data_IF_158204789315
#
_entry.id   IF_158204789315
#
_cell.length_a   1.000
_cell.length_b   1.000
_cell.length_c   1.000
_cell.angle_alpha   90.00
_cell.angle_beta   90.00
_cell.angle_gamma   90.00
#
_symmetry.space_group_name_H-M   'P 1'
#
loop_
_entity.id
_entity.type
_entity.pdbx_description
1 polymer ?
#
# COMPACT_ATOMS: atom_id res chain seq x y z
N UNK A 1 -69.71 -19.32 -17.14
CA UNK A 1 -68.90 -19.16 -18.40
C UNK A 1 -69.51 -17.49 -18.58
N UNK A 2 -69.28 -16.85 -17.07
CA UNK A 2 -69.39 -15.21 -17.53
C UNK A 2 -68.65 -14.64 -17.33
N UNK A 3 -67.31 -14.47 -17.03
CA UNK A 3 -66.61 -14.08 -17.03
C UNK A 3 -65.35 -12.98 -17.36
N UNK A 4 -65.75 -13.41 -18.76
CA UNK A 4 -65.32 -12.85 -19.83
C UNK A 4 -65.82 -11.65 -21.26
N UNK A 5 -66.61 -11.60 -20.54
CA UNK A 5 -67.96 -10.44 -21.20
C UNK A 5 -67.19 -8.63 -20.76
N UNK A 6 -66.12 -8.28 -19.73
CA UNK A 6 -65.99 -7.33 -19.24
C UNK A 6 -64.54 -6.69 -19.85
N UNK A 7 -64.20 -5.73 -20.82
CA UNK A 7 -62.66 -5.64 -21.15
C UNK A 7 -62.11 -5.19 -20.09
N UNK A 8 -62.73 -4.53 -19.26
CA UNK A 8 -62.38 -3.59 -17.80
C UNK A 8 -61.54 -4.88 -17.28
N UNK A 9 -62.50 -6.15 -16.84
CA UNK A 9 -62.19 -7.04 -16.01
C UNK A 9 -61.30 -8.03 -16.19
N UNK A 10 -60.91 -7.98 -17.67
CA UNK A 10 -60.38 -8.78 -18.39
C UNK A 10 -58.92 -8.27 -18.52
N UNK A 11 -58.72 -6.74 -18.60
CA UNK A 11 -57.72 -5.67 -18.38
C UNK A 11 -57.05 -5.96 -16.99
N UNK A 12 -57.69 -5.77 -16.05
CA UNK A 12 -57.11 -5.83 -14.35
C UNK A 12 -56.85 -7.40 -14.46
N UNK A 13 -57.31 -8.55 -14.62
CA UNK A 13 -56.84 -9.52 -14.44
C UNK A 13 -54.93 -10.19 -15.21
N UNK A 14 -55.51 -9.24 -16.13
CA UNK A 14 -53.92 -9.30 -16.56
C UNK A 14 -53.01 -8.26 -16.41
N UNK A 15 -53.37 -7.36 -15.68
CA UNK A 15 -52.56 -6.23 -15.30
C UNK A 15 -52.21 -7.16 -13.47
N UNK A 16 -52.39 -7.66 -12.96
CA UNK A 16 -52.60 -8.47 -12.02
C UNK A 16 -51.49 -9.73 -11.93
N UNK A 17 -51.79 -10.36 -13.57
CA UNK A 17 -50.79 -11.30 -13.46
C UNK A 17 -49.68 -10.65 -13.60
N UNK A 18 -49.55 -9.93 -14.89
CA UNK A 18 -48.29 -9.62 -15.72
C UNK A 18 -47.87 -9.00 -14.59
N UNK A 19 -47.93 -7.80 -13.95
CA UNK A 19 -47.29 -7.05 -13.17
C UNK A 19 -46.18 -7.80 -11.90
N UNK A 20 -46.58 -8.53 -10.69
CA UNK A 20 -45.82 -9.80 -10.03
C UNK A 20 -44.79 -10.27 -10.99
N UNK A 21 -45.45 -10.76 -12.62
CA UNK A 21 -44.64 -11.57 -13.28
C UNK A 21 -43.36 -10.57 -13.42
N UNK A 22 -43.37 -9.69 -14.16
CA UNK A 22 -42.10 -8.80 -14.44
C UNK A 22 -41.41 -8.09 -12.97
N UNK A 23 -42.14 -7.79 -11.67
CA UNK A 23 -41.10 -7.85 -11.09
C UNK A 23 -40.48 -9.11 -10.61
N UNK A 24 -40.78 -10.11 -10.86
CA UNK A 24 -39.80 -11.46 -10.82
C UNK A 24 -38.74 -11.74 -11.10
N UNK A 25 -39.32 -11.37 -12.83
CA UNK A 25 -38.22 -11.64 -13.82
C UNK A 25 -37.24 -10.68 -13.61
N UNK A 26 -37.68 -8.97 -13.66
CA UNK A 26 -36.58 -7.80 -13.40
C UNK A 26 -35.73 -8.48 -12.01
N UNK A 27 -36.23 -8.49 -11.04
CA UNK A 27 -35.55 -8.78 -9.89
C UNK A 27 -34.95 -9.97 -9.88
N UNK A 28 -34.82 -11.21 -10.87
CA UNK A 28 -33.70 -12.27 -11.26
C UNK A 28 -32.86 -12.22 -11.77
N UNK A 29 -32.99 -11.00 -12.97
CA UNK A 29 -31.83 -10.69 -13.93
C UNK A 29 -31.24 -9.59 -13.56
N UNK A 30 -31.83 -8.12 -12.39
CA UNK A 30 -31.37 -7.67 -12.34
C UNK A 30 -30.40 -7.33 -10.75
N UNK A 31 -30.58 -8.43 -10.45
CA UNK A 31 -30.54 -9.23 -9.20
C UNK A 31 -28.44 -9.30 -9.00
N UNK A 32 -28.28 -10.74 -9.94
CA UNK A 32 -27.29 -10.79 -10.29
C UNK A 32 -26.55 -9.68 -10.80
N UNK A 33 -26.90 -9.22 -11.70
CA UNK A 33 -25.86 -7.72 -12.78
C UNK A 33 -25.14 -7.47 -11.66
N UNK A 34 -25.95 -6.50 -10.84
CA UNK A 34 -25.53 -5.43 -9.83
C UNK A 34 -24.61 -6.48 -8.77
N UNK A 35 -24.62 -7.63 -8.45
CA UNK A 35 -23.94 -8.18 -7.81
C UNK A 35 -22.53 -8.35 -8.35
N UNK A 36 -22.67 -8.55 -9.31
CA UNK A 36 -21.31 -9.19 -10.45
C UNK A 36 -20.48 -7.38 -10.58
N UNK A 37 -21.41 -6.75 -11.23
CA UNK A 37 -20.90 -5.36 -11.28
C UNK A 37 -20.06 -4.56 -9.71
N UNK A 38 -20.58 -4.67 -8.38
CA UNK A 38 -20.41 -4.58 -7.13
C UNK A 38 -18.95 -5.48 -7.14
N UNK A 39 -19.24 -6.96 -7.36
CA UNK A 39 -17.51 -7.54 -7.58
C UNK A 39 -16.55 -6.80 -7.93
N UNK A 40 -16.57 -6.48 -9.81
CA UNK A 40 -16.00 -6.27 -10.54
C UNK A 40 -15.21 -4.76 -10.07
N UNK A 41 -16.37 -3.70 -9.54
CA UNK A 41 -15.94 -2.37 -9.12
C UNK A 41 -14.84 -1.87 -7.83
N UNK A 42 -15.20 -3.40 -6.81
CA UNK A 42 -14.21 -3.63 -5.75
C UNK A 42 -12.98 -4.10 -6.03
N UNK A 43 -12.73 -4.90 -7.11
CA UNK A 43 -11.99 -5.72 -7.76
C UNK A 43 -10.66 -4.38 -8.87
N UNK A 44 -11.69 -3.66 -9.40
CA UNK A 44 -11.02 -1.75 -9.86
C UNK A 44 -10.27 -1.30 -9.19
N UNK A 45 -10.65 -0.97 -7.84
CA UNK A 45 -10.57 -0.54 -6.43
C UNK A 45 -8.85 -1.40 -5.91
N UNK A 46 -8.46 -2.31 -6.37
CA UNK A 46 -7.74 -3.29 -6.07
C UNK A 46 -8.06 -4.09 -4.77
N UNK A 47 -9.25 -4.32 -4.37
CA UNK A 47 -9.60 -5.84 -3.53
C UNK A 47 -9.75 -6.77 -3.98
N UNK A 48 -8.55 -7.65 -4.47
CA UNK A 48 -8.55 -9.18 -4.98
C UNK A 48 -9.18 -9.91 -4.15
N UNK A 49 -9.50 -10.04 -2.85
CA UNK A 49 -9.74 -11.10 -2.38
C UNK A 49 -11.45 -11.42 -2.17
N UNK A 50 -11.72 -10.48 -3.26
CA UNK A 50 -13.38 -10.46 -3.34
C UNK A 50 -13.80 -11.84 -4.07
N UNK A 51 -14.67 -12.59 -3.41
CA UNK A 51 -15.39 -13.76 -3.84
C UNK A 51 -16.75 -13.59 -4.94
N UNK A 52 -16.08 -13.93 -6.17
CA UNK A 52 -17.34 -13.54 -7.38
C UNK A 52 -18.53 -15.16 -6.88
N UNK A 53 -19.41 -14.29 -6.74
CA UNK A 53 -20.72 -14.81 -5.91
C UNK A 53 -21.32 -16.43 -6.57
N UNK A 54 -21.14 -17.08 -6.42
CA UNK A 54 -21.25 -18.52 -7.36
C UNK A 54 -22.82 -18.57 -7.15
N UNK A 55 -23.51 -18.21 -8.59
CA UNK A 55 -24.98 -17.75 -8.63
C UNK A 55 -25.37 -19.54 -8.72
N UNK A 56 -25.08 -20.46 -8.59
CA UNK A 56 -25.73 -21.43 -9.19
C UNK A 56 -26.47 -21.56 -10.30
N UNK A 57 -26.45 -20.93 -11.03
CA UNK A 57 -27.11 -20.81 -12.85
C UNK A 57 -26.87 -21.31 -13.82
N UNK A 58 -27.31 -21.86 -14.37
CA UNK A 58 -26.75 -22.40 -15.73
C UNK A 58 -26.91 -21.75 -17.15
N UNK A 59 -27.50 -20.48 -16.99
CA UNK A 59 -27.65 -19.24 -18.42
C UNK A 59 -26.43 -18.62 -18.27
N UNK A 60 -26.62 -17.60 -19.34
CA UNK A 60 -25.54 -16.52 -19.88
C UNK A 60 -25.27 -16.04 -18.44
N UNK A 61 -25.74 -15.31 -17.81
CA UNK A 61 -25.32 -15.00 -16.29
C UNK A 61 -24.24 -15.84 -15.56
N UNK A 62 -25.10 -16.98 -15.67
CA UNK A 62 -24.14 -18.23 -15.17
C UNK A 62 -22.90 -18.04 -15.66
N UNK A 63 -23.03 -18.44 -17.03
CA UNK A 63 -21.91 -18.45 -17.49
C UNK A 63 -20.48 -16.94 -17.35
N UNK A 64 -21.21 -16.15 -17.41
CA UNK A 64 -20.64 -14.49 -17.10
C UNK A 64 -19.83 -14.74 -15.80
N UNK A 65 -20.70 -15.13 -14.55
CA UNK A 65 -20.09 -14.68 -13.56
C UNK A 65 -18.88 -16.26 -13.42
N UNK A 66 -18.70 -17.10 -14.30
CA UNK A 66 -17.67 -18.44 -14.33
C UNK A 66 -16.67 -17.55 -14.79
N UNK A 67 -16.87 -17.21 -15.85
CA UNK A 67 -16.12 -16.27 -16.82
C UNK A 67 -15.50 -15.38 -15.97
N UNK A 68 -16.08 -14.51 -15.50
CA UNK A 68 -15.42 -13.20 -14.37
C UNK A 68 -14.42 -13.65 -13.47
N UNK A 69 -15.30 -15.52 -12.62
CA UNK A 69 -14.11 -15.50 -11.33
C UNK A 69 -12.85 -15.96 -12.43
N UNK A 70 -13.04 -17.08 -12.92
CA UNK A 70 -11.41 -17.08 -14.00
C UNK A 70 -10.65 -16.09 -14.03
N UNK A 71 -11.41 -14.98 -14.71
CA UNK A 71 -10.64 -13.90 -14.80
C UNK A 71 -9.60 -13.53 -13.37
N UNK A 72 -10.07 -13.47 -12.37
CA UNK A 72 -10.06 -13.06 -11.31
C UNK A 72 -9.08 -13.64 -10.73
N UNK A 73 -8.72 -15.29 -10.61
CA UNK A 73 -8.55 -16.38 -10.74
C UNK A 73 -7.06 -16.36 -11.23
N UNK A 74 -7.28 -16.13 -12.49
CA UNK A 74 -6.26 -15.68 -13.15
C UNK A 74 -5.20 -14.29 -13.13
N UNK A 75 -5.61 -13.30 -13.01
CA UNK A 75 -5.28 -12.19 -12.29
C UNK A 75 -4.62 -12.46 -11.05
N UNK A 76 -5.15 -13.20 -10.15
CA UNK A 76 -4.27 -13.88 -8.71
C UNK A 76 -2.98 -14.16 -9.20
N UNK A 77 -3.15 -15.10 -9.83
CA UNK A 77 -2.04 -16.07 -9.87
C UNK A 77 -0.83 -15.48 -10.88
N UNK A 78 -1.12 -14.60 -11.33
CA UNK A 78 0.01 -13.61 -12.80
C UNK A 78 0.31 -12.72 -11.74
N UNK A 79 0.07 -11.99 -10.56
CA UNK A 79 -0.08 -11.31 -9.55
C UNK A 79 1.13 -12.18 -8.50
N UNK A 80 0.53 -13.00 -8.48
CA UNK A 80 1.53 -14.56 -7.34
C UNK A 80 2.87 -14.73 -7.81
N UNK A 81 2.78 -14.80 -9.32
CA UNK A 81 4.11 -15.21 -9.89
C UNK A 81 4.40 -14.21 -10.03
N UNK A 82 4.10 -12.86 -10.45
CA UNK A 82 5.10 -11.69 -10.32
C UNK A 82 5.90 -11.52 -9.10
N UNK A 83 5.78 -11.79 -8.03
CA UNK A 83 5.70 -11.85 -6.63
C UNK A 83 6.82 -12.47 -6.50
N UNK A 84 6.64 -13.76 -7.04
CA UNK A 84 7.91 -14.58 -6.54
C UNK A 84 8.96 -14.48 -7.61
N UNK A 85 8.78 -13.99 -8.64
CA UNK A 85 10.14 -13.37 -9.63
C UNK A 85 10.73 -12.68 -8.79
N UNK A 86 10.20 -11.54 -8.08
CA UNK A 86 10.44 -10.66 -7.88
C UNK A 86 11.14 -11.21 -6.79
N UNK A 87 11.24 -11.72 -5.65
CA UNK A 87 11.77 -12.36 -4.77
C UNK A 87 12.65 -13.20 -5.35
N UNK A 88 12.62 -14.52 -5.85
CA UNK A 88 13.60 -15.09 -6.61
C UNK A 88 14.86 -14.60 -7.04
N UNK A 89 14.41 -13.25 -7.91
CA UNK A 89 15.84 -12.59 -8.48
C UNK A 89 16.39 -11.69 -7.54
N UNK A 90 15.58 -11.55 -6.44
CA UNK A 90 16.34 -10.16 -5.19
C UNK A 90 17.27 -11.53 -4.59
N UNK A 91 16.85 -12.68 -4.16
CA UNK A 91 18.01 -13.91 -3.53
C UNK A 91 19.03 -14.13 -4.48
N UNK A 92 18.62 -14.17 -5.83
CA UNK A 92 19.92 -14.12 -6.65
C UNK A 92 21.04 -13.50 -7.18
N UNK A 93 20.29 -11.62 -6.91
CA UNK A 93 21.40 -10.73 -6.86
C UNK A 93 22.44 -10.76 -5.54
N UNK A 94 21.41 -10.96 -4.67
CA UNK A 94 22.33 -10.74 -3.43
C UNK A 94 23.61 -11.76 -3.32
N UNK A 95 23.72 -13.03 -3.45
CA UNK A 95 24.83 -13.68 -3.55
C UNK A 95 25.86 -12.89 -4.51
N UNK A 96 26.07 -12.78 -5.98
CA UNK A 96 27.03 -12.02 -6.36
C UNK A 96 27.18 -10.31 -6.04
N UNK A 97 26.49 -10.10 -5.12
CA UNK A 97 26.54 -8.57 -4.92
C UNK A 97 27.85 -8.44 -3.43
N UNK A 98 27.47 -10.06 -2.26
CA UNK A 98 28.43 -10.15 -1.50
C UNK A 98 29.88 -10.79 -2.03
N UNK A 99 29.70 -11.12 -3.17
CA UNK A 99 30.82 -11.51 -4.04
C UNK A 99 31.81 -10.16 -4.42
N UNK A 100 31.47 -9.11 -4.96
CA UNK A 100 31.64 -8.20 -5.49
C UNK A 100 31.96 -7.49 -3.82
N UNK A 101 31.45 -6.54 -3.12
CA UNK A 101 31.92 -6.55 -1.56
C UNK A 101 33.04 -7.26 -1.48
N UNK A 102 33.05 -8.49 -1.04
CA UNK A 102 34.58 -8.83 -0.38
C UNK A 102 35.63 -8.84 -1.85
N UNK A 103 35.48 -9.12 -3.11
CA UNK A 103 36.68 -8.95 -4.11
C UNK A 103 37.27 -7.03 -3.55
N UNK A 104 36.61 -6.23 -3.28
CA UNK A 104 37.02 -4.76 -2.78
C UNK A 104 37.35 -4.66 -1.85
N UNK A 105 36.83 -5.36 -0.75
CA UNK A 105 37.61 -5.42 0.84
C UNK A 105 39.00 -6.01 0.52
N UNK A 106 39.02 -6.99 -0.37
CA UNK A 106 40.28 -7.56 -0.95
C UNK A 106 41.88 -6.75 -1.67
N UNK A 107 41.37 -5.89 -2.55
CA UNK A 107 41.28 -4.68 -2.99
C UNK A 107 42.29 -3.42 -2.28
N UNK A 108 40.76 -3.53 -1.40
CA UNK A 108 41.97 -2.23 -0.19
C UNK A 108 42.49 -2.12 0.90
N UNK A 109 42.24 -3.54 1.28
CA UNK A 109 43.34 -4.44 1.79
C UNK A 109 44.82 -4.60 1.29
N UNK A 110 44.89 -5.01 -0.31
CA UNK A 110 46.74 -4.74 -0.61
C UNK A 110 47.07 -3.39 -0.94
N UNK A 111 46.17 -2.72 -1.71
CA UNK A 111 46.28 -1.08 -2.39
C UNK A 111 46.17 -0.27 -1.62
N UNK A 112 45.23 -0.08 -0.60
CA UNK A 112 44.75 0.81 0.37
C UNK A 112 43.73 1.10 -0.30
N UNK A 113 43.18 2.23 -0.15
CA UNK A 113 41.94 3.52 -0.12
C UNK A 113 42.36 4.39 -1.37
N UNK A 114 41.26 4.41 -2.26
CA UNK A 114 41.34 5.34 -3.37
C UNK A 114 39.80 5.81 -3.45
N UNK A 115 39.23 6.73 -3.81
CA UNK A 115 38.01 7.50 -4.59
C UNK A 115 36.96 6.82 -5.14
N UNK A 116 37.94 5.99 -5.96
CA UNK A 116 37.07 4.85 -7.13
C UNK A 116 36.68 3.50 -6.34
N UNK A 117 37.24 3.53 -5.33
CA UNK A 117 36.82 2.34 -3.95
C UNK A 117 35.52 2.75 -3.58
N UNK A 118 35.97 4.06 -3.04
CA UNK A 118 34.76 4.52 -2.01
C UNK A 118 33.28 4.82 -2.84
N UNK A 119 33.54 5.14 -4.56
CA UNK A 119 32.58 5.26 -5.28
C UNK A 119 31.83 3.81 -5.91
N UNK A 120 32.55 2.75 -5.63
CA UNK A 120 32.14 1.06 -6.21
C UNK A 120 31.55 0.74 -4.55
N UNK A 121 32.06 1.10 -3.20
CA UNK A 121 31.53 1.13 -2.10
C UNK A 121 30.22 1.57 -2.11
N UNK A 122 29.81 2.85 -2.32
CA UNK A 122 28.74 3.34 -2.61
C UNK A 122 27.33 2.98 -3.18
N UNK A 123 27.72 2.71 -4.85
CA UNK A 123 26.87 1.72 -5.49
C UNK A 123 26.49 0.72 -5.21
N UNK A 124 27.57 -0.45 -4.69
CA UNK A 124 27.55 -1.31 -4.07
C UNK A 124 26.21 -1.71 -2.87
N UNK A 125 26.05 -0.29 -2.21
CA UNK A 125 25.58 -0.57 -0.65
C UNK A 125 24.11 0.19 -1.76
N UNK A 126 23.98 0.62 -2.51
CA UNK A 126 23.02 1.32 -3.28
C UNK A 126 22.17 0.18 -3.52
N UNK A 127 22.84 -0.76 -4.35
CA UNK A 127 22.40 -1.96 -5.13
C UNK A 127 21.58 -2.65 -4.04
N UNK A 128 22.53 -3.10 -2.73
CA UNK A 128 21.79 -3.69 -1.45
C UNK A 128 20.81 -3.23 -1.01
N UNK A 129 20.55 -2.17 -0.85
CA UNK A 129 19.12 -1.73 -0.41
C UNK A 129 18.23 -1.67 -1.46
N UNK A 130 18.62 -1.61 -2.84
CA UNK A 130 17.34 -1.59 -3.65
C UNK A 130 16.87 -2.94 -3.68
N UNK A 131 17.99 -4.00 -3.35
CA UNK A 131 17.46 -5.47 -3.30
C UNK A 131 16.68 -5.72 -2.23
N UNK A 132 17.22 -5.45 -1.12
CA UNK A 132 16.54 -5.53 0.61
C UNK A 132 14.79 -4.36 0.12
N UNK A 133 14.78 -3.40 -0.17
CA UNK A 133 13.31 -2.81 -0.03
C UNK A 133 12.51 -3.54 -1.50
N UNK A 134 13.14 -4.44 -2.13
CA UNK A 134 12.28 -5.30 -3.28
C UNK A 134 11.69 -6.12 -2.77
N UNK A 135 12.81 -7.25 -2.04
CA UNK A 135 12.15 -7.89 -0.51
C UNK A 135 11.33 -7.87 0.22
N UNK A 136 11.38 -5.90 0.81
CA UNK A 136 10.47 -6.04 1.58
C UNK A 136 9.03 -5.64 1.02
N UNK A 137 8.77 -4.95 -0.09
CA UNK A 137 7.73 -4.87 -1.26
C UNK A 137 6.94 -6.34 -1.24
N UNK A 138 8.06 -7.20 -1.65
CA UNK A 138 7.36 -8.56 -2.06
C UNK A 138 7.01 -9.20 -0.55
N UNK A 139 7.77 -9.11 0.31
CA UNK A 139 6.94 -9.50 1.95
C UNK A 139 5.64 -9.54 2.13
N UNK A 140 5.57 -7.58 2.42
CA UNK A 140 4.73 -7.08 2.71
C UNK A 140 3.28 -7.78 2.38
N UNK A 141 3.32 -8.25 0.63
CA UNK A 141 2.48 -8.38 -0.03
C UNK A 141 2.43 -10.31 0.14
N UNK A 142 3.09 -11.00 0.56
CA UNK A 142 2.83 -12.76 1.16
C UNK A 142 2.81 -12.66 2.59
N UNK A 143 2.78 -11.80 3.40
CA UNK A 143 2.38 -12.18 4.98
C UNK A 143 1.21 -12.64 5.09
N UNK A 144 1.63 -13.90 5.97
CA UNK A 144 0.60 -15.11 5.99
C UNK A 144 -0.05 -14.79 7.52
N UNK A 145 0.81 -14.70 8.70
CA UNK A 145 0.90 -14.21 10.38
C UNK A 145 -0.63 -13.75 10.46
N UNK A 146 -0.98 -13.85 11.67
CA UNK A 146 -2.15 -13.74 11.93
C UNK A 146 -1.34 -11.67 12.79
N UNK A 147 -1.89 -11.24 12.75
CA UNK A 147 -2.13 -10.10 13.26
C UNK A 147 -2.61 -9.97 14.58
N UNK A 148 -1.29 -9.47 15.65
CA UNK A 148 -1.38 -9.57 16.91
C UNK A 148 -2.13 -7.87 17.71
N UNK A 149 -2.79 -7.81 19.03
CA UNK A 149 -2.95 -6.55 19.72
C UNK A 149 -1.80 -6.28 20.77
N UNK A 150 -1.09 -5.02 20.11
CA UNK A 150 -0.42 -4.70 20.97
C UNK A 150 -0.01 -3.03 21.16
N UNK A 151 0.71 -2.54 21.91
CA UNK A 151 0.37 -1.31 22.49
C UNK A 151 1.21 -0.28 21.34
N UNK A 152 0.51 1.01 20.92
CA UNK A 152 1.49 1.28 19.84
C UNK A 152 2.79 2.05 20.40
N UNK A 153 2.72 2.26 21.57
CA UNK A 153 3.91 2.99 22.15
C UNK A 153 5.24 1.69 22.30
N UNK A 154 5.04 0.22 22.26
CA UNK A 154 5.98 -0.38 21.73
C UNK A 154 6.58 -0.45 20.83
N UNK A 155 5.67 -0.10 19.46
CA UNK A 155 6.39 -0.14 18.60
C UNK A 155 6.70 1.17 17.91
N UNK A 156 6.30 1.89 18.36
CA UNK A 156 6.79 3.34 17.89
C UNK A 156 7.77 3.81 18.77
N UNK A 157 8.29 3.63 19.98
CA UNK A 157 9.68 3.78 20.93
C UNK A 157 10.57 3.21 20.22
N UNK A 158 10.97 2.63 19.73
CA UNK A 158 12.35 2.45 19.00
C UNK A 158 12.80 2.77 17.76
N UNK A 159 11.60 2.94 17.03
CA UNK A 159 11.50 3.99 15.28
C UNK A 159 11.93 5.40 15.53
N UNK A 160 11.08 5.94 17.30
CA UNK A 160 11.29 7.16 17.40
C UNK A 160 12.47 7.71 17.92
N UNK A 161 13.06 6.56 18.66
CA UNK A 161 14.52 7.03 19.40
C UNK A 161 15.78 6.94 18.19
N UNK A 162 15.21 5.91 17.28
CA UNK A 162 16.71 5.89 16.23
C UNK A 162 16.57 7.21 15.19
N UNK A 163 15.44 7.91 14.63
CA UNK A 163 14.96 8.46 14.74
C UNK A 163 15.38 9.87 14.50
N UNK A 164 15.81 10.45 16.08
CA UNK A 164 15.31 11.26 17.26
C UNK A 164 16.98 11.21 17.20
N UNK A 165 17.82 9.82 16.95
CA UNK A 165 19.29 10.23 17.21
C UNK A 165 20.01 10.67 15.54
N UNK A 166 19.02 9.97 14.55
CA UNK A 166 19.69 10.54 13.25
C UNK A 166 19.31 11.73 12.70
N UNK A 167 17.92 12.00 13.51
CA UNK A 167 17.42 14.05 13.57
C UNK A 167 18.98 14.61 13.62
N UNK A 168 19.74 14.24 15.47
CA UNK A 168 20.49 15.10 15.96
C UNK A 168 21.61 14.90 15.55
N UNK A 169 22.64 13.66 15.03
CA UNK A 169 23.64 13.46 14.19
C UNK A 169 23.98 14.74 13.22
N UNK A 170 22.53 14.63 12.33
CA UNK A 170 21.98 15.58 11.08
C UNK A 170 21.86 17.11 11.65
N UNK A 171 21.97 17.45 12.54
CA UNK A 171 21.73 18.82 12.84
C UNK A 171 20.27 19.24 12.94
N UNK A 172 18.99 18.19 12.45
CA UNK A 172 17.79 18.55 12.11
C UNK A 172 17.08 18.07 13.82
N UNK A 173 16.00 19.37 13.96
CA UNK A 173 15.09 19.11 15.06
C UNK A 173 13.80 18.30 14.91
N UNK A 174 13.88 16.80 15.54
CA UNK A 174 12.82 16.01 15.78
C UNK A 174 11.90 16.69 16.80
N UNK A 175 10.46 16.69 16.27
CA UNK A 175 9.34 17.05 17.22
C UNK A 175 8.38 16.36 17.33
N UNK A 176 8.06 15.50 18.62
CA UNK A 176 7.39 14.26 19.12
C UNK A 176 6.56 14.48 19.82
N UNK A 177 5.25 14.04 20.13
CA UNK A 177 4.39 14.06 21.28
C UNK A 177 4.57 13.28 22.46
N UNK A 178 4.26 12.97 23.07
CA UNK A 178 3.96 11.65 24.11
C UNK A 178 3.53 10.66 23.58
N UNK A 179 4.05 9.46 24.08
CA UNK A 179 4.03 8.21 23.29
C UNK A 179 2.33 8.02 23.45
N UNK A 180 1.44 7.29 22.27
CA UNK A 180 -0.13 7.24 22.77
C UNK A 180 -0.05 5.98 23.44
N UNK A 181 -0.96 5.92 24.16
CA UNK A 181 -1.69 4.85 25.26
C UNK A 181 -2.50 3.92 24.23
N UNK A 182 -2.89 4.08 23.02
CA UNK A 182 -3.57 3.24 22.71
C UNK A 182 -3.03 2.19 22.07
N UNK A 183 -3.77 0.75 21.86
CA UNK A 183 -3.30 -0.14 21.12
C UNK A 183 -3.79 -0.60 20.02
N UNK A 184 -3.21 -1.20 19.25
CA UNK A 184 -3.59 -1.12 17.64
C UNK A 184 -3.70 -2.96 17.66
N UNK A 185 -4.73 -3.51 16.66
CA UNK A 185 -4.66 -4.88 16.08
C UNK A 185 -3.76 -4.76 14.87
N UNK A 186 -2.28 -5.29 14.93
CA UNK A 186 -1.22 -5.04 13.69
C UNK A 186 -0.70 -6.25 13.48
N UNK A 187 0.09 -6.33 12.33
CA UNK A 187 1.44 -6.89 11.95
C UNK A 187 2.59 -6.42 12.57
N UNK A 188 3.25 -6.11 13.48
CA UNK A 188 4.28 -5.49 14.17
C UNK A 188 5.38 -4.98 13.10
N UNK A 189 5.95 -5.75 12.68
CA UNK A 189 6.90 -6.07 11.14
C UNK A 189 6.84 -4.69 10.41
N UNK A 190 5.46 -5.32 9.61
CA UNK A 190 4.71 -4.11 8.78
C UNK A 190 4.67 -3.22 9.14
N UNK A 191 3.86 -2.77 10.01
CA UNK A 191 3.49 -1.40 10.29
C UNK A 191 4.87 -0.72 10.79
N UNK A 192 6.06 -1.53 11.68
CA UNK A 192 7.14 -0.62 11.94
C UNK A 192 7.89 0.27 10.56
N UNK A 193 7.80 -0.62 9.53
CA UNK A 193 8.29 -0.54 7.81
C UNK A 193 7.53 0.51 7.41
N UNK A 194 6.13 0.87 7.47
CA UNK A 194 5.23 1.72 7.43
C UNK A 194 5.40 3.16 7.79
N UNK A 195 6.02 3.05 9.23
CA UNK A 195 5.91 4.06 9.89
C UNK A 195 7.88 4.52 9.67
N UNK A 196 8.41 3.50 10.05
CA UNK A 196 9.96 4.29 9.50
C UNK A 196 10.40 4.61 8.53
N UNK A 197 9.86 4.40 7.12
CA UNK A 197 9.58 5.00 5.71
C UNK A 197 9.38 6.36 5.44
N UNK A 198 8.03 6.86 5.57
CA UNK A 198 7.41 8.07 5.68
C UNK A 198 9.06 8.86 6.60
N UNK A 199 8.77 8.21 7.70
CA UNK A 199 9.86 9.14 9.02
C UNK A 199 11.58 9.46 8.46
N UNK A 200 12.00 8.25 7.89
CA UNK A 200 13.16 8.28 6.61
C UNK A 200 13.21 9.15 5.95
N UNK A 201 12.06 9.62 5.19
CA UNK A 201 12.06 10.64 4.04
C UNK A 201 11.60 11.73 4.03
N UNK A 202 11.10 12.07 5.50
CA UNK A 202 10.99 13.63 6.22
C UNK A 202 12.52 13.94 6.63
N UNK A 203 13.27 13.05 7.68
CA UNK A 203 14.96 13.32 8.04
C UNK A 203 15.28 13.53 6.79
N UNK A 204 15.21 12.83 5.81
CA UNK A 204 16.39 13.02 4.64
C UNK A 204 16.12 14.45 4.07
N UNK A 205 14.32 14.58 3.73
CA UNK A 205 14.61 15.78 3.00
C UNK A 205 14.19 17.42 3.60
N UNK A 206 13.87 17.37 4.91
CA UNK A 206 13.75 18.15 5.60
C UNK A 206 15.04 19.01 5.56
N UNK A 207 15.15 20.32 5.81
CA UNK A 207 15.92 21.53 6.04
C UNK A 207 16.55 21.39 7.07
N UNK A 208 15.31 21.97 8.35
CA UNK A 208 16.08 22.19 9.46
C UNK A 208 15.23 21.15 10.76
N UNK A 209 13.59 21.32 10.61
CA UNK A 209 12.30 21.16 11.22
C UNK A 209 11.47 19.51 10.85
N UNK A 210 11.35 18.91 11.57
CA UNK A 210 10.60 18.03 11.13
C UNK A 210 9.21 17.73 12.45
N UNK A 211 8.16 17.55 12.59
CA UNK A 211 7.22 17.28 13.14
C UNK A 211 6.44 16.26 12.85
N UNK A 212 6.53 15.36 14.20
CA UNK A 212 5.41 13.78 14.07
C UNK A 212 3.90 14.47 15.23
N UNK A 213 3.00 14.61 14.71
CA UNK A 213 1.74 14.29 15.62
C UNK A 213 0.94 12.72 15.61
N UNK A 214 0.04 12.31 16.76
CA UNK A 214 -0.73 11.47 16.00
C UNK A 214 -1.79 12.24 17.23
N UNK A 215 -3.36 11.22 16.86
CA UNK A 215 -4.45 11.54 17.71
C UNK A 215 -5.49 10.61 17.21
N UNK A 216 -6.60 10.49 18.16
CA UNK A 216 -7.91 9.57 17.74
C UNK A 216 -8.89 10.43 16.47
N UNK A 217 -9.16 9.73 15.92
CA UNK A 217 -10.43 10.68 15.57
C UNK A 217 -11.71 9.62 14.98
N UNK A 218 -12.27 9.91 15.66
CA UNK A 218 -13.73 8.27 15.71
C UNK A 218 -13.04 7.24 15.66
N UNK A 219 -13.33 6.31 14.79
CA UNK A 219 -12.51 4.93 15.16
C UNK A 219 -11.07 5.05 13.98
N UNK A 220 -10.53 5.92 13.98
CA UNK A 220 -9.01 5.75 13.21
C UNK A 220 -8.06 6.67 14.14
N UNK A 221 -6.90 5.58 14.25
CA UNK A 221 -5.45 6.61 14.58
C UNK A 221 -4.84 7.61 13.59
N UNK A 222 -5.08 8.50 13.84
CA UNK A 222 -3.90 9.31 12.76
C UNK A 222 -2.38 9.74 13.04
N UNK A 223 -1.59 9.41 12.08
CA UNK A 223 -0.59 10.05 12.44
C UNK A 223 -0.32 11.08 10.89
N UNK A 224 0.32 12.31 11.51
CA UNK A 224 0.92 13.11 10.49
C UNK A 224 2.45 13.45 10.71
N UNK A 225 3.10 13.29 9.66
CA UNK A 225 4.59 13.20 9.80
C UNK A 225 4.91 15.04 8.83
N UNK A 226 5.67 15.98 9.24
CA UNK A 226 5.78 17.10 8.45
C UNK A 226 7.01 17.79 8.42
N UNK A 227 7.52 17.94 7.81
CA UNK A 227 8.50 18.54 6.94
C UNK A 227 8.79 19.63 6.34
N UNK A 228 9.83 20.64 6.60
CA UNK A 228 9.83 21.56 6.26
C UNK A 228 10.84 21.49 4.77
N UNK A 229 11.03 20.60 4.11
CA UNK A 229 11.62 20.26 2.68
C UNK A 229 11.23 21.52 1.35
N UNK A 230 11.56 20.96 0.32
CA UNK A 230 10.95 22.02 -0.41
C UNK A 230 9.81 21.70 -0.95
N UNK A 231 9.07 20.47 -0.55
CA UNK A 231 7.91 19.74 -0.89
C UNK A 231 7.96 18.97 -2.33
N UNK A 232 6.68 18.86 -2.14
CA UNK A 232 6.28 18.34 -4.30
C UNK A 232 4.99 18.58 -4.32
N UNK A 233 4.86 18.88 -5.87
CA UNK A 233 4.05 19.98 -6.73
C UNK A 233 2.36 18.89 -6.16
N UNK A 234 1.60 19.03 -5.73
CA UNK A 234 0.32 18.81 -5.89
C UNK A 234 -0.14 17.68 -7.16
N UNK A 235 -0.12 17.92 -8.03
CA UNK A 235 0.08 16.60 -9.33
C UNK A 235 0.78 15.32 -9.13
N UNK A 236 1.60 15.41 -8.40
CA UNK A 236 2.92 14.32 -8.10
C UNK A 236 2.76 13.70 -6.84
N UNK A 237 2.08 14.11 -5.72
CA UNK A 237 2.01 14.16 -4.58
C UNK A 237 1.07 12.41 -4.78
N UNK A 238 0.05 12.60 -5.16
CA UNK A 238 -0.31 10.66 -5.33
C UNK A 238 0.53 9.43 -5.40
N UNK A 239 1.15 9.90 -6.80
CA UNK A 239 2.59 9.11 -7.45
C UNK A 239 3.44 9.18 -6.96
N UNK A 240 4.13 9.76 -5.31
CA UNK A 240 4.59 9.62 -4.43
C UNK A 240 4.98 8.01 -3.97
N UNK A 241 3.86 7.08 -3.67
CA UNK A 241 2.82 5.93 -3.35
C UNK A 241 3.26 5.23 -4.55
N UNK A 242 3.74 5.23 -5.34
CA UNK A 242 4.20 4.69 -6.52
C UNK A 242 5.84 3.99 -5.97
N UNK A 243 5.78 2.59 -6.77
CA UNK A 243 7.14 2.14 -7.44
C UNK A 243 8.30 2.33 -7.91
N UNK A 244 9.19 3.44 -7.23
CA UNK A 244 10.28 3.52 -8.30
C UNK A 244 10.05 4.58 -8.43
N UNK A 245 8.73 5.80 -8.12
CA UNK A 245 8.16 7.02 -8.33
C UNK A 245 9.59 8.11 -7.82
N UNK A 246 9.86 8.98 -8.32
CA UNK A 246 10.82 10.00 -7.84
C UNK A 246 10.34 11.16 -8.35
N UNK A 247 10.49 12.77 -7.58
CA UNK A 247 10.40 14.03 -7.89
C UNK A 247 11.50 14.25 -9.00
N UNK A 248 12.01 14.97 -10.06
CA UNK A 248 12.62 15.21 -11.23
C UNK A 248 14.23 15.40 -10.71
N UNK A 249 13.85 16.89 -9.91
CA UNK A 249 14.94 17.26 -9.16
C UNK A 249 15.59 16.26 -7.67
N UNK A 250 15.06 15.07 -7.61
CA UNK A 250 15.79 14.46 -6.90
C UNK A 250 16.25 13.79 -7.35
N UNK A 251 16.54 13.53 -8.51
CA UNK A 251 17.91 12.72 -9.77
C UNK A 251 19.36 13.21 -9.36
N UNK A 252 19.28 14.81 -9.15
CA UNK A 252 20.45 15.06 -8.97
C UNK A 252 21.17 14.45 -7.34
N UNK A 253 21.78 13.80 -7.58
CA UNK A 253 23.23 12.99 -7.45
C UNK A 253 23.26 12.61 -6.09
N UNK A 254 23.13 13.19 -4.47
CA UNK A 254 23.45 13.05 -3.76
C UNK A 254 22.38 12.31 -2.83
N UNK A 255 21.46 12.80 -2.88
CA UNK A 255 20.49 11.61 -1.78
C UNK A 255 19.62 10.57 -2.55
N UNK A 256 20.40 9.25 -2.38
CA UNK A 256 20.04 7.93 -2.77
C UNK A 256 19.09 7.75 -2.20
N UNK A 257 18.07 7.64 -3.11
CA UNK A 257 16.94 6.60 -2.82
C UNK A 257 16.84 5.87 -3.57
N UNK A 258 15.67 4.76 -3.46
CA UNK A 258 15.46 3.77 -4.08
C UNK A 258 13.80 3.99 -5.15
N UNK A 259 13.23 4.78 -4.23
CA UNK A 259 11.85 5.25 -4.97
C UNK A 259 10.81 4.28 -4.39
N UNK A 260 11.09 3.22 -3.59
CA UNK A 260 10.23 2.06 -2.53
C UNK A 260 10.05 2.38 -1.76
N UNK A 261 10.51 3.10 -0.43
CA UNK A 261 9.97 3.77 0.94
C UNK A 261 9.08 3.54 1.00
N UNK A 262 8.11 4.75 0.16
CA UNK A 262 6.76 5.44 0.39
C UNK A 262 5.68 4.23 -0.07
N UNK A 263 6.04 3.56 -1.19
CA UNK A 263 5.56 2.58 -1.95
C UNK A 263 5.24 1.28 -0.96
N UNK A 264 6.01 0.92 -0.16
CA UNK A 264 6.01 -0.28 0.50
C UNK A 264 5.04 0.42 2.11
N UNK A 265 5.29 1.58 2.87
CA UNK A 265 4.40 2.10 3.67
C UNK A 265 3.29 2.22 3.24
N UNK A 266 2.70 2.16 1.78
CA UNK A 266 1.46 2.29 1.47
C UNK A 266 0.63 1.19 1.61
N UNK A 267 1.32 0.02 0.70
CA UNK A 267 1.07 -1.34 1.10
C UNK A 267 0.82 -1.92 2.20
N UNK A 268 1.54 -1.34 3.24
CA UNK A 268 1.62 -2.07 4.63
C UNK A 268 0.78 -0.82 5.20
N UNK A 269 0.31 0.17 4.74
CA UNK A 269 -0.76 0.72 5.39
C UNK A 269 -2.20 0.13 4.78
N UNK A 270 -2.06 -0.03 3.77
CA UNK A 270 -3.48 -0.47 3.22
C UNK A 270 -3.56 -1.79 3.57
N UNK A 271 -2.96 -3.11 3.78
CA UNK A 271 -3.17 -4.26 4.71
C UNK A 271 -3.32 -3.91 6.35
N UNK A 272 -3.31 -3.17 6.53
CA UNK A 272 -4.09 -2.77 8.00
C UNK A 272 -5.58 -1.89 7.73
N UNK A 273 -6.01 -2.13 6.76
CA UNK A 273 -7.14 -1.41 6.23
C UNK A 273 -7.16 -0.10 6.63
N UNK A 274 -5.99 0.69 6.41
CA UNK A 274 -5.47 1.79 6.88
C UNK A 274 -5.77 2.76 5.53
N UNK A 275 -5.30 3.95 5.49
CA UNK A 275 -4.75 5.09 4.31
C UNK A 275 -3.46 5.63 4.27
N UNK A 276 -2.73 6.33 3.18
CA UNK A 276 -1.72 7.21 3.44
C UNK A 276 -2.03 8.26 2.26
N UNK A 277 -1.32 9.12 2.42
CA UNK A 277 -1.79 10.27 2.13
C UNK A 277 -0.71 11.19 1.81
N UNK A 278 -0.56 12.14 1.14
CA UNK A 278 0.58 13.10 0.88
C UNK A 278 0.02 14.82 0.68
N UNK A 279 0.02 15.76 1.31
CA UNK A 279 -0.06 16.81 0.89
C UNK A 279 1.03 18.20 1.33
N UNK A 280 1.06 19.38 0.69
CA UNK A 280 1.74 20.35 1.05
C UNK A 280 1.59 20.30 2.35
N UNK A 281 3.45 20.98 2.78
CA UNK A 281 3.13 21.64 4.24
C UNK A 281 3.30 23.57 3.77
N UNK A 282 2.56 23.95 4.97
CA UNK A 282 2.73 25.44 5.17
C UNK A 282 3.63 26.12 5.55
N UNK A 283 5.36 27.13 5.27
CA UNK A 283 5.19 27.70 3.74
C UNK A 283 5.89 26.88 2.56
N UNK A 284 6.42 25.78 3.30
CA UNK A 284 7.36 24.75 2.69
C UNK A 284 7.11 23.31 3.15
N UNK A 285 7.27 22.37 2.44
CA UNK A 285 7.74 21.21 2.92
C UNK A 285 6.25 19.76 2.44
N UNK A 286 6.46 18.98 3.14
CA UNK A 286 5.64 17.70 2.93
C UNK A 286 4.47 17.33 4.20
N UNK A 287 3.59 16.96 4.01
CA UNK A 287 3.03 16.42 5.11
C UNK A 287 2.55 14.88 4.50
N UNK A 288 3.27 14.06 5.34
CA UNK A 288 2.09 12.43 5.03
C UNK A 288 1.64 12.34 6.49
N UNK A 289 0.23 12.04 5.52
CA UNK A 289 -0.76 11.80 6.87
C UNK A 289 -1.32 9.99 6.84
N UNK A 290 -1.09 9.02 7.68
CA UNK A 290 -1.44 7.90 7.92
C UNK A 290 -2.68 7.56 8.59
N UNK A 291 -3.31 7.09 8.04
CA UNK A 291 -4.81 6.32 9.19
C UNK A 291 -5.01 4.94 9.56
N UNK A 292 -5.26 4.73 10.41
CA UNK A 292 -5.16 3.17 10.63
C UNK A 292 -6.44 3.08 11.64
N UNK A 293 -7.36 1.75 11.03
CA UNK A 293 -8.68 1.71 11.99
C UNK A 293 -8.42 1.26 13.15
N UNK A 294 -8.87 1.85 14.09
CA UNK A 294 -8.89 1.35 15.47
C UNK A 294 -10.69 0.37 15.70
N UNK A 295 -10.29 -0.49 16.96
CA UNK A 295 -11.15 -1.94 16.67
C UNK A 295 -12.64 -0.71 17.49
#
# INVERSE_FOLDING_TARGET
IQILDHPIQILGIAMLVSTPLCLLLAWRLTRPILQLQQSVSQLAQGNLEIQIPNLGRRDEIGQLAEHVSRMVDTLKDMIQKQKQLLSDISHELRSPLTRIQLAQALIRRKQGDSAELARIEGEIARLDKLIGDLLDLSRVQQHVEAPVTLPLAELLEPILDDAMFEANQNGKQLRLPSLPAESLTMWPELLARALENPLRNALKYAREFIKVDWYREGREWVMTIRDDGPGVPVEQQPRLFLPFFRVDDARNAKTGGTGLGLAIAAEAIQRHGGTIRASSNQPTGLVITIRLPMP
#
